data_IF_199551847512
#
_entry.id   IF_199551847512
#
_cell.length_a   1.000
_cell.length_b   1.000
_cell.length_c   1.000
_cell.angle_alpha   90.00
_cell.angle_beta   90.00
_cell.angle_gamma   90.00
#
_symmetry.space_group_name_H-M   'P 1'
#
loop_
_entity.id
_entity.type
_entity.pdbx_description
1 polymer ?
#
# COMPACT_ATOMS: atom_id res chain seq x y z
N UNK A 1 -9.45 16.88 0.19
CA UNK A 1 -9.73 18.14 -0.24
C UNK A 1 -8.74 19.37 -0.81
N UNK A 2 -8.80 19.38 -1.36
CA UNK A 2 -7.82 20.32 -2.59
C UNK A 2 -7.93 21.62 -2.72
N UNK A 3 -7.99 21.88 -1.31
CA UNK A 3 -8.06 23.59 -0.96
C UNK A 3 -6.60 23.91 0.07
N UNK A 4 -5.85 23.12 0.00
CA UNK A 4 -4.21 23.33 0.30
C UNK A 4 -4.02 23.68 2.07
N UNK A 5 -4.70 23.00 2.69
CA UNK A 5 -4.04 23.30 4.27
C UNK A 5 -4.14 21.58 4.31
N UNK A 6 -4.19 20.41 3.61
CA UNK A 6 -3.83 18.82 4.31
C UNK A 6 -2.49 18.76 3.04
N UNK A 7 -1.59 17.89 4.05
CA UNK A 7 -0.21 17.27 2.97
C UNK A 7 -0.77 15.95 2.32
N UNK A 8 -0.33 15.64 1.05
CA UNK A 8 -0.12 14.92 0.42
C UNK A 8 0.94 13.89 0.51
N UNK A 9 0.89 12.81 1.20
CA UNK A 9 1.58 11.74 1.89
C UNK A 9 1.69 10.70 1.17
N UNK A 10 3.15 9.97 0.61
CA UNK A 10 3.41 8.60 0.48
C UNK A 10 4.16 8.25 1.60
N UNK A 11 4.30 6.70 1.77
CA UNK A 11 5.26 6.07 2.52
C UNK A 11 6.10 4.50 1.41
N UNK A 12 6.85 4.43 1.43
CA UNK A 12 7.56 3.09 0.77
C UNK A 12 8.31 2.13 1.69
N UNK A 13 7.47 1.14 1.76
CA UNK A 13 8.44 0.46 2.82
C UNK A 13 8.27 -1.51 1.84
N UNK A 14 9.69 -1.45 2.26
CA UNK A 14 10.48 -2.73 2.05
C UNK A 14 9.74 -3.96 3.01
N UNK A 15 8.93 -5.17 2.06
CA UNK A 15 8.28 -5.46 3.18
C UNK A 15 8.81 -6.85 3.82
N UNK A 16 9.71 -7.23 3.22
CA UNK A 16 10.93 -8.42 4.09
C UNK A 16 11.44 -7.74 5.17
N UNK A 17 11.91 -6.39 5.10
CA UNK A 17 12.48 -5.92 6.54
C UNK A 17 11.36 -4.85 7.38
N UNK A 18 10.29 -4.98 6.94
CA UNK A 18 9.02 -3.14 7.25
C UNK A 18 10.30 -2.27 7.28
N UNK A 19 11.11 -2.22 6.98
CA UNK A 19 11.92 -0.72 6.29
C UNK A 19 11.15 -0.01 5.75
N UNK A 20 11.12 1.34 6.21
CA UNK A 20 10.68 2.87 5.53
C UNK A 20 11.94 3.20 4.58
N UNK A 21 11.95 2.71 2.92
CA UNK A 21 13.03 3.12 2.16
C UNK A 21 12.87 4.68 1.95
N UNK A 22 11.96 4.85 1.67
CA UNK A 22 11.43 6.64 1.48
C UNK A 22 10.03 6.88 2.10
N UNK A 23 9.57 8.61 1.63
CA UNK A 23 8.41 9.01 2.34
C UNK A 23 8.35 10.38 1.65
N UNK A 24 7.10 10.77 1.34
CA UNK A 24 6.84 11.89 0.84
C UNK A 24 6.01 13.05 1.74
N UNK A 25 6.01 14.24 1.95
CA UNK A 25 5.05 14.71 1.90
C UNK A 25 4.96 16.20 1.47
N UNK A 26 4.21 16.21 0.96
CA UNK A 26 3.59 18.18 0.01
C UNK A 26 2.69 18.12 -0.03
N UNK A 27 2.45 19.71 -0.37
CA UNK A 27 1.04 20.06 -0.96
C UNK A 27 0.99 20.35 -1.84
N UNK A 28 0.04 19.53 -2.78
CA UNK A 28 0.35 18.83 -4.11
C UNK A 28 -1.35 18.97 -4.47
N UNK A 29 -1.42 19.18 -5.51
CA UNK A 29 -2.69 18.70 -6.59
C UNK A 29 -2.73 17.12 -6.42
N UNK A 30 -3.96 16.35 -6.57
CA UNK A 30 -4.20 15.14 -7.24
C UNK A 30 -3.22 14.73 -8.94
N UNK A 31 -3.23 15.60 -9.68
CA UNK A 31 -2.79 15.69 -10.83
C UNK A 31 -1.22 15.86 -11.06
N UNK A 32 -0.52 16.61 -9.91
CA UNK A 32 0.76 16.56 -9.54
C UNK A 32 1.28 15.32 -8.98
N UNK A 33 0.26 15.10 -7.83
CA UNK A 33 0.44 13.75 -7.13
C UNK A 33 0.93 12.18 -7.44
N UNK A 34 -0.05 12.09 -8.57
CA UNK A 34 -0.32 11.12 -9.22
C UNK A 34 1.14 10.79 -10.07
N UNK A 35 1.00 11.16 -10.70
CA UNK A 35 2.64 11.04 -11.21
C UNK A 35 4.00 11.04 -10.04
N UNK A 36 3.74 11.50 -9.31
CA UNK A 36 5.29 11.51 -8.29
C UNK A 36 4.89 9.76 -7.76
N UNK A 37 3.65 8.83 -7.75
CA UNK A 37 3.50 8.39 -7.04
C UNK A 37 3.94 7.18 -7.95
N UNK A 38 3.71 7.24 -9.25
CA UNK A 38 3.91 6.63 -10.14
C UNK A 38 5.08 6.48 -10.62
N UNK A 39 5.95 7.83 -10.72
CA UNK A 39 7.64 7.63 -10.41
C UNK A 39 7.72 7.13 -9.31
N UNK A 40 7.80 7.09 -8.02
CA UNK A 40 7.93 6.41 -7.00
C UNK A 40 7.92 5.36 -6.83
N UNK A 41 6.42 4.54 -7.03
CA UNK A 41 6.43 3.16 -7.12
C UNK A 41 7.36 2.51 -8.17
N UNK A 42 8.00 3.10 -9.27
CA UNK A 42 8.39 2.66 -10.69
C UNK A 42 10.00 2.49 -10.56
N UNK A 43 10.34 3.50 -9.79
CA UNK A 43 11.65 3.28 -9.24
C UNK A 43 12.22 2.20 -8.24
N UNK A 44 10.91 2.09 -7.19
CA UNK A 44 10.86 0.64 -5.95
C UNK A 44 10.48 -0.22 -6.54
N UNK A 45 11.44 -0.74 -7.58
CA UNK A 45 10.95 -2.23 -8.33
C UNK A 45 9.24 -2.27 -8.61
N UNK A 46 8.23 -1.78 -9.12
CA UNK A 46 7.12 -1.25 -9.56
C UNK A 46 6.15 -2.23 -7.96
N UNK A 47 6.30 -0.95 -7.43
CA UNK A 47 5.54 -1.30 -5.51
C UNK A 47 4.35 -1.17 -6.11
N UNK A 48 3.81 -2.28 -5.12
CA UNK A 48 2.08 -1.67 -5.03
C UNK A 48 1.82 -0.55 -4.15
N UNK A 49 1.02 -0.06 -5.53
CA UNK A 49 0.05 1.47 -4.83
C UNK A 49 -0.88 1.01 -4.40
N UNK A 50 -1.34 1.77 -2.73
CA UNK A 50 -1.52 1.45 -1.91
C UNK A 50 -2.49 2.81 -1.61
N UNK A 51 -3.73 3.26 -2.47
CA UNK A 51 -4.48 4.47 -2.36
C UNK A 51 -5.35 4.56 -1.66
N UNK A 52 -5.38 5.49 -0.15
CA UNK A 52 -6.60 5.90 0.70
C UNK A 52 -7.60 6.60 -0.23
N UNK A 53 -8.72 5.60 -0.61
CA UNK A 53 -9.61 6.03 -1.70
C UNK A 53 -10.92 6.98 -0.96
N UNK A 54 -11.00 7.52 0.19
CA UNK A 54 -12.13 8.20 0.91
C UNK A 54 -12.84 9.19 0.40
N UNK A 55 -12.28 10.38 -0.11
CA UNK A 55 -12.37 11.80 -0.31
C UNK A 55 -12.04 11.97 -1.55
N UNK A 56 -11.40 11.31 -2.65
CA UNK A 56 -11.07 11.89 -3.65
C UNK A 56 -10.40 10.35 -5.22
N UNK A 57 -11.03 10.54 -5.73
CA UNK A 57 -10.91 9.45 -6.64
C UNK A 57 -9.73 9.74 -7.92
N UNK A 58 -9.57 11.22 -7.32
CA UNK A 58 -8.40 11.95 -8.43
C UNK A 58 -7.29 11.47 -8.59
N UNK A 59 -6.86 11.15 -7.44
CA UNK A 59 -5.28 9.88 -7.68
C UNK A 59 -5.55 9.06 -8.46
N UNK A 60 -6.44 7.92 -7.87
CA UNK A 60 -6.60 6.66 -8.71
C UNK A 60 -6.70 6.48 -10.57
N UNK A 61 -7.80 7.65 -10.68
CA UNK A 61 -8.34 8.02 -12.02
C UNK A 61 -6.96 7.97 -12.57
N UNK A 62 -6.00 9.40 -12.18
CA UNK A 62 -4.79 10.04 -13.22
C UNK A 62 -3.79 8.65 -13.17
N UNK A 63 -3.56 7.91 -11.99
CA UNK A 63 -2.73 6.30 -11.90
C UNK A 63 -3.07 5.75 -12.97
N UNK A 64 -4.38 5.64 -13.23
CA UNK A 64 -4.76 4.51 -14.68
C UNK A 64 -4.68 5.16 -15.77
N UNK A 65 -5.13 6.37 -15.99
CA UNK A 65 -4.68 7.47 -16.61
C UNK A 65 -3.30 7.44 -17.52
N UNK A 66 -2.52 7.54 -16.56
CA UNK A 66 -0.83 6.93 -16.47
C UNK A 66 -0.45 5.47 -16.83
N UNK A 67 -1.38 4.74 -16.94
CA UNK A 67 -1.04 3.09 -17.76
C UNK A 67 -0.34 2.53 -16.25
N UNK A 68 -0.24 2.45 -14.99
CA UNK A 68 0.09 1.88 -13.52
C UNK A 68 -0.80 0.72 -13.57
N UNK A 69 -0.31 0.07 -13.01
CA UNK A 69 -1.33 -1.76 -13.34
C UNK A 69 -1.24 -2.39 -11.47
N UNK A 70 0.01 -1.74 -11.32
CA UNK A 70 -0.06 -2.48 -10.05
C UNK A 70 -0.19 -1.79 -8.58
N UNK A 71 -1.91 -1.91 -8.77
CA UNK A 71 -3.04 -0.87 -7.54
C UNK A 71 -3.47 -2.02 -6.85
N UNK A 72 -3.71 -1.91 -5.55
CA UNK A 72 -3.94 -2.02 -4.48
C UNK A 72 -5.98 -2.61 -4.79
N UNK A 73 -6.33 -3.77 -4.82
CA UNK A 73 -7.97 -3.60 -5.21
C UNK A 73 -7.84 -3.93 -3.78
N UNK A 74 -9.69 -4.17 -2.99
CA UNK A 74 -10.02 -4.55 -2.07
C UNK A 74 -11.73 -4.98 -2.10
N UNK A 75 -12.17 -6.02 -1.73
CA UNK A 75 -13.67 -5.63 -1.62
C UNK A 75 -14.45 -5.20 -0.65
N UNK A 76 -15.52 -4.75 -0.75
CA UNK A 76 -15.72 -3.39 0.48
C UNK A 76 -16.42 -4.15 1.07
N UNK A 77 -17.19 -5.81 1.15
CA UNK A 77 -17.40 -6.75 2.26
C UNK A 77 -16.50 -6.87 3.35
N UNK A 78 -15.51 -7.56 2.85
CA UNK A 78 -14.44 -8.27 3.63
C UNK A 78 -12.71 -7.43 3.72
N UNK A 79 -12.91 -6.15 2.84
CA UNK A 79 -11.50 -5.22 3.44
C UNK A 79 -10.42 -6.50 2.71
N UNK A 80 -10.81 -7.50 1.65
CA UNK A 80 -9.67 -8.22 2.03
C UNK A 80 -9.55 -7.50 0.03
N UNK A 81 -7.44 -8.04 0.25
CA UNK A 81 -7.31 -7.73 -1.29
C UNK A 81 -7.67 -8.74 -2.42
N UNK A 82 -7.72 -8.32 -3.32
CA UNK A 82 -8.07 -9.37 -4.51
C UNK A 82 -7.52 -8.57 -5.96
N UNK A 83 -7.21 -9.31 -6.99
CA UNK A 83 -6.23 -9.12 -8.12
C UNK A 83 -7.84 -8.03 -8.63
N UNK A 84 -7.13 -7.24 -9.83
CA UNK A 84 -8.31 -6.52 -10.46
C UNK A 84 -9.44 -7.08 -11.21
N UNK A 85 -9.10 -8.22 -12.01
CA UNK A 85 -10.09 -9.12 -12.20
C UNK A 85 -10.96 -9.95 -11.45
N UNK A 86 -10.43 -10.12 -10.34
CA UNK A 86 -11.58 -10.45 -9.36
C UNK A 86 -12.59 -9.22 -8.46
N UNK A 87 -11.63 -8.05 -8.43
CA UNK A 87 -12.26 -6.70 -8.06
C UNK A 87 -13.76 -6.61 -8.46
N UNK A 88 -13.49 -6.51 -10.62
CA UNK A 88 -14.22 -6.62 -11.22
C UNK A 88 -15.51 -7.74 -11.42
N UNK A 89 -14.88 -8.69 -11.08
CA UNK A 89 -16.21 -10.12 -10.77
C UNK A 89 -17.09 -9.85 -9.74
N UNK A 90 -16.56 -9.36 -8.63
CA UNK A 90 -17.22 -9.31 -7.08
C UNK A 90 -17.52 -8.21 -6.48
N UNK A 91 -17.09 -6.89 -7.80
CA UNK A 91 -17.69 -5.80 -7.15
C UNK A 91 -16.72 -5.12 -6.26
N UNK A 92 -15.35 -5.23 -6.11
CA UNK A 92 -14.22 -4.86 -5.33
C UNK A 92 -14.21 -3.10 -6.05
N UNK A 93 -13.30 -2.39 -5.04
CA UNK A 93 -12.42 -0.68 -5.64
C UNK A 93 -11.39 -0.91 -5.16
N UNK A 94 -10.72 -0.22 -6.20
CA UNK A 94 -9.02 0.42 -6.40
C UNK A 94 -8.80 1.07 -5.29
N UNK A 95 -7.86 0.76 -4.40
CA UNK A 95 -7.24 1.65 -3.19
C UNK A 95 -8.04 1.13 -2.11
N UNK A 96 -7.56 1.91 -0.75
CA UNK A 96 -7.87 0.96 0.61
C UNK A 96 -9.08 1.88 0.78
N UNK A 97 -10.00 1.74 1.78
CA UNK A 97 -10.96 2.45 2.29
C UNK A 97 -10.96 2.51 3.66
N UNK A 98 -10.39 3.47 4.06
CA UNK A 98 -10.56 4.08 5.54
C UNK A 98 -12.02 4.10 6.56
N UNK A 99 -12.48 3.43 7.14
CA UNK A 99 -13.63 3.76 8.01
C UNK A 99 -13.84 3.62 9.26
N UNK A 100 -14.72 3.81 9.71
CA UNK A 100 -14.72 4.01 11.34
C UNK A 100 -14.75 2.23 11.73
N UNK A 101 -14.98 1.31 10.71
CA UNK A 101 -14.14 -0.15 11.68
C UNK A 101 -12.85 -0.33 10.90
N UNK A 102 -12.26 0.19 9.82
CA UNK A 102 -10.97 -0.37 9.51
C UNK A 102 -10.01 0.27 9.91
N UNK A 103 -10.18 2.01 10.37
CA UNK A 103 -9.01 2.86 10.89
C UNK A 103 -8.75 2.07 12.30
N UNK A 104 -9.49 1.57 13.75
CA UNK A 104 -8.79 0.77 14.92
C UNK A 104 -7.97 -0.26 14.49
N UNK A 105 -8.50 -1.10 13.33
CA UNK A 105 -7.70 -2.29 12.73
C UNK A 105 -6.27 -2.21 12.50
N UNK A 106 -6.55 -1.13 11.24
CA UNK A 106 -4.52 -0.58 11.02
C UNK A 106 -3.85 -0.21 12.32
N UNK A 107 -4.50 0.90 12.92
CA UNK A 107 -3.88 1.49 13.95
C UNK A 107 -3.89 0.49 15.01
N UNK A 108 -4.08 -0.71 15.37
CA UNK A 108 -3.47 -1.66 16.18
C UNK A 108 -2.39 -2.35 15.39
N UNK A 109 -2.52 -2.86 14.14
CA UNK A 109 -1.59 -3.28 13.48
C UNK A 109 -0.59 -2.46 13.56
N UNK A 110 -0.23 -1.27 12.75
CA UNK A 110 0.93 -0.52 13.52
C UNK A 110 1.37 -0.35 15.13
N UNK A 111 0.39 -0.18 15.81
CA UNK A 111 1.02 -0.51 17.56
C UNK A 111 1.61 -2.02 17.44
N UNK A 112 1.24 -3.11 17.39
CA UNK A 112 1.65 -4.31 17.43
C UNK A 112 2.75 -4.61 16.66
N UNK A 113 3.09 -3.65 14.98
CA UNK A 113 5.05 -3.48 14.86
C UNK A 113 5.90 -2.77 15.61
N UNK A 114 5.19 -1.63 15.92
CA UNK A 114 6.01 -1.08 16.62
C UNK A 114 6.27 -1.29 18.52
N UNK A 115 5.53 -2.09 19.03
CA UNK A 115 5.95 -2.77 20.27
C UNK A 115 6.57 -4.22 20.11
N UNK A 116 6.57 -4.81 19.00
CA UNK A 116 7.68 -5.71 18.96
C UNK A 116 8.87 -5.76 17.83
N UNK A 117 8.70 -4.10 18.09
CA UNK A 117 10.16 -3.97 17.02
C UNK A 117 10.18 -4.40 15.59
N UNK A 118 9.07 -4.41 14.75
CA UNK A 118 9.27 -5.15 13.53
C UNK A 118 9.40 -4.00 12.55
N UNK A 119 9.58 -2.62 12.61
CA UNK A 119 9.90 -1.95 11.85
C UNK A 119 11.11 -1.15 11.87
N UNK A 120 11.68 -0.57 10.77
CA UNK A 120 12.89 0.23 10.87
C UNK A 120 12.35 1.67 10.13
N UNK A 121 12.31 2.70 10.73
CA UNK A 121 11.36 3.81 10.46
C UNK A 121 13.48 5.21 10.42
N UNK A 122 13.23 5.93 9.02
CA UNK A 122 14.35 5.96 8.62
C UNK A 122 13.86 7.58 8.58
N UNK A 123 12.80 7.84 8.76
CA UNK A 123 12.22 9.37 8.97
C UNK A 123 11.80 10.16 10.05
N UNK A 124 12.61 11.32 10.50
CA UNK A 124 12.38 12.04 11.47
C UNK A 124 11.00 12.76 11.43
N UNK A 125 10.56 13.15 10.55
CA UNK A 125 8.92 13.30 10.11
C UNK A 125 7.90 11.95 11.15
N UNK A 126 7.91 10.91 10.01
CA UNK A 126 7.22 9.71 10.47
C UNK A 126 7.53 9.84 12.05
N UNK A 127 8.67 9.65 12.53
CA UNK A 127 8.82 9.14 13.90
C UNK A 127 8.00 10.24 15.17
N UNK A 128 8.19 11.98 14.42
CA UNK A 128 7.38 13.07 15.21
C UNK A 128 6.28 12.75 15.10
N UNK A 129 5.09 12.53 14.31
CA UNK A 129 3.79 12.63 13.92
C UNK A 129 3.32 11.23 14.96
N UNK A 130 3.68 10.34 14.88
CA UNK A 130 3.89 9.41 15.74
C UNK A 130 4.31 9.43 17.39
N UNK A 131 5.20 10.46 17.78
CA UNK A 131 5.04 10.85 19.17
C UNK A 131 3.95 11.77 19.58
N UNK A 132 3.28 12.60 18.22
CA UNK A 132 1.93 13.66 18.55
C UNK A 132 0.93 13.18 18.57
N UNK A 133 0.62 11.55 18.19
CA UNK A 133 -0.45 11.21 17.89
C UNK A 133 -0.84 10.50 19.03
N UNK A 134 -2.02 10.91 20.19
CA UNK A 134 -2.47 10.56 21.02
C UNK A 134 -4.19 9.88 20.89
N UNK A 135 -4.65 9.27 21.55
CA UNK A 135 -5.76 9.28 22.26
C UNK A 135 -7.09 10.63 22.33
N UNK A 136 -7.31 11.24 21.98
CA UNK A 136 -8.24 12.00 22.08
C UNK A 136 -9.74 12.07 21.95
N UNK A 137 -10.49 11.86 23.02
CA UNK A 137 -11.82 11.41 23.15
C UNK A 137 -12.37 10.38 22.68
N UNK A 138 -11.82 9.30 23.03
CA UNK A 138 -12.19 8.08 22.47
C UNK A 138 -11.93 7.85 20.82
N UNK A 139 -10.78 8.73 20.32
CA UNK A 139 -9.89 8.40 18.96
C UNK A 139 -8.66 8.32 18.76
N UNK A 140 -8.23 8.09 18.33
CA UNK A 140 -6.66 8.08 18.26
C UNK A 140 -6.21 9.10 16.97
N UNK A 141 -5.60 10.34 17.03
CA UNK A 141 -5.32 11.20 16.29
C UNK A 141 -3.94 12.19 16.21
N UNK A 142 -3.70 12.75 15.55
CA UNK A 142 -2.73 13.68 15.89
C UNK A 142 -3.07 14.94 16.64
N UNK A 143 -2.21 15.17 17.73
CA UNK A 143 -2.49 16.11 18.99
C UNK A 143 -2.72 17.44 17.65
N UNK A 144 -3.61 18.53 18.86
CA UNK A 144 -4.19 19.68 18.10
C UNK A 144 -2.92 20.42 17.38
N UNK A 145 -2.75 20.62 16.36
CA UNK A 145 -2.03 21.77 15.25
C UNK A 145 -0.82 20.50 15.02
N UNK A 146 -0.99 19.82 15.14
CA UNK A 146 -0.21 17.95 14.33
C UNK A 146 -0.60 17.28 13.39
N UNK A 147 -0.17 17.08 12.49
CA UNK A 147 -0.63 16.12 11.59
C UNK A 147 -0.33 14.82 11.74
N UNK A 148 -1.40 14.21 11.26
CA UNK A 148 -1.38 12.41 11.39
C UNK A 148 -0.83 11.82 9.95
N UNK A 149 -0.99 12.35 8.91
CA UNK A 149 -1.22 11.43 7.82
C UNK A 149 0.16 10.49 7.59
N UNK A 150 1.74 10.88 8.01
CA UNK A 150 2.21 9.76 7.63
C UNK A 150 2.14 8.93 8.84
N UNK A 151 1.46 8.80 10.07
CA UNK A 151 1.39 7.80 10.50
C UNK A 151 0.30 6.78 9.78
N UNK A 152 -0.93 7.68 9.67
CA UNK A 152 -2.19 6.84 8.61
C UNK A 152 -1.68 6.12 7.51
N UNK A 153 -0.40 6.60 6.81
CA UNK A 153 -0.38 6.04 5.78
C UNK A 153 0.60 4.88 5.79
N UNK A 154 1.34 4.92 6.98
CA UNK A 154 2.14 3.70 7.60
C UNK A 154 1.57 2.58 8.09
N UNK A 155 0.20 3.04 9.14
CA UNK A 155 -0.21 1.95 9.63
C UNK A 155 -1.54 1.32 8.29
N UNK A 156 -1.98 1.99 7.61
CA UNK A 156 -2.10 1.11 6.00
C UNK A 156 -1.25 0.32 5.45
N UNK A 157 0.29 0.76 5.06
CA UNK A 157 1.33 -0.32 4.79
C UNK A 157 1.43 -1.58 5.75
N UNK A 158 1.57 -1.44 6.86
CA UNK A 158 1.55 -2.17 8.37
C UNK A 158 0.20 -3.49 8.31
N UNK A 159 -0.92 -2.90 8.03
CA UNK A 159 -1.90 -3.63 7.99
C UNK A 159 -1.77 -4.63 6.44
N UNK A 160 -1.20 -3.92 5.14
CA UNK A 160 -1.23 -4.71 3.83
C UNK A 160 -0.39 -5.75 3.91
N UNK A 161 0.56 -5.59 4.59
CA UNK A 161 2.31 -6.47 4.64
C UNK A 161 1.58 -7.98 4.71
N UNK A 162 0.71 -8.47 5.28
CA UNK A 162 0.75 -9.86 5.23
C UNK A 162 0.14 -10.48 4.23
N UNK A 163 -0.43 -9.50 3.42
CA UNK A 163 -1.67 -9.91 2.19
C UNK A 163 -0.72 -9.59 1.09
N UNK A 164 0.23 -8.77 0.99
CA UNK A 164 0.90 -8.55 -0.10
C UNK A 164 2.02 -9.13 -0.08
N UNK A 165 2.49 -9.92 0.99
CA UNK A 165 3.63 -11.25 1.32
C UNK A 165 2.89 -12.58 0.42
N UNK A 166 1.88 -12.29 0.82
CA UNK A 166 1.23 -14.10 0.14
C UNK A 166 0.86 -13.58 -0.89
N UNK A 167 0.24 -13.04 -1.81
CA UNK A 167 0.20 -12.55 -3.17
C UNK A 167 1.80 -12.74 -4.03
N UNK A 168 2.74 -12.09 -3.55
CA UNK A 168 4.32 -12.12 -3.95
C UNK A 168 4.74 -13.62 -3.34
N UNK A 169 4.19 -14.16 -2.77
CA UNK A 169 4.44 -15.86 -2.87
C UNK A 169 3.65 -16.73 -3.65
N UNK A 170 3.00 -16.30 -3.60
CA UNK A 170 1.67 -17.37 -5.04
C UNK A 170 2.48 -16.97 -6.11
N UNK A 171 3.08 -15.56 -6.65
CA UNK A 171 3.10 -15.44 -8.12
C UNK A 171 4.71 -15.67 -8.09
N UNK A 172 5.36 -15.95 -6.96
CA UNK A 172 6.51 -16.47 -7.58
C UNK A 172 6.74 -18.27 -7.48
N UNK A 173 5.69 -18.88 -6.51
CA UNK A 173 5.55 -20.20 -7.22
C UNK A 173 4.93 -20.50 -7.91
N UNK A 174 3.81 -19.39 -8.31
CA UNK A 174 3.11 -19.81 -10.21
C UNK A 174 4.45 -19.56 -11.54
N UNK A 175 5.66 -18.66 -10.70
CA UNK A 175 6.87 -18.53 -11.82
C UNK A 175 7.34 -19.73 -11.74
N UNK A 176 8.24 -20.56 -11.06
CA UNK A 176 8.47 -21.63 -10.71
C UNK A 176 8.14 -22.48 -11.47
N UNK A 177 6.32 -22.70 -11.42
CA UNK A 177 6.15 -24.17 -12.09
C UNK A 177 5.82 -23.82 -13.32
N UNK A 178 5.68 -22.25 -13.98
CA UNK A 178 5.70 -22.62 -15.63
C UNK A 178 7.17 -23.04 -16.20
N UNK A 179 8.74 -22.67 -15.07
CA UNK A 179 9.64 -22.61 -15.56
C UNK A 179 9.80 -24.22 -15.51
N UNK A 180 9.30 -24.92 -14.43
CA UNK A 180 9.67 -26.12 -14.18
C UNK A 180 8.60 -27.18 -15.04
N UNK A 181 7.58 -26.79 -15.89
CA UNK A 181 6.31 -27.46 -16.70
C UNK A 181 7.60 -27.22 -18.05
N UNK A 182 8.30 -26.16 -18.75
CA UNK A 182 8.82 -25.99 -19.86
C UNK A 182 9.95 -27.06 -19.93
N UNK A 183 10.58 -27.41 -18.76
CA UNK A 183 11.92 -28.01 -18.69
C UNK A 183 11.05 -29.54 -19.35
N UNK A 184 10.08 -30.02 -18.82
CA UNK A 184 9.63 -31.43 -18.51
C UNK A 184 9.16 -31.55 -19.82
N UNK A 185 9.05 -30.37 -21.15
CA UNK A 185 8.34 -30.64 -22.36
C UNK A 185 9.48 -31.14 -23.06
N UNK A 186 10.74 -29.97 -22.85
CA UNK A 186 11.77 -30.20 -23.57
C UNK A 186 12.51 -31.07 -23.75
N UNK A 187 12.21 -31.97 -22.67
CA UNK A 187 13.00 -33.43 -22.22
C UNK A 187 11.84 -34.60 -23.14
N UNK A 188 10.90 -34.21 -23.74
CA UNK A 188 9.79 -35.36 -24.53
C UNK A 188 10.84 -34.93 -25.83
N UNK A 189 11.14 -34.14 -26.30
CA UNK A 189 11.57 -33.68 -27.94
C UNK A 189 13.01 -34.50 -27.97
N UNK A 190 13.42 -35.04 -27.68
CA UNK A 190 14.97 -35.43 -27.99
C UNK A 190 14.71 -37.33 -28.05
N UNK A 191 13.79 -37.61 -28.10
CA UNK A 191 13.95 -39.56 -28.47
C UNK A 191 13.04 -39.65 -29.37
N UNK A 192 13.12 -39.77 -30.82
CA UNK A 192 12.61 -39.03 -31.57
C UNK A 192 13.80 -39.13 -32.91
N UNK A 193 15.10 -39.64 -32.54
CA UNK A 193 15.90 -40.03 -34.06
C UNK A 193 16.23 -41.41 -33.97
#
# INVERSE_FOLDING_TARGET
RGDGSDFSVAQVIRLDTMEQVAEYQGKVTADMFAPLLVSMASEYNNALLVIENNHDYGVLNKIEELGYDNIYYSLKSTHEYVDQATAEARGGVAGFTMSMKTRPLVLSKLEEFIRNKLLILNSLRTVNEIKTFIWHNGRPQGMRGYNDDLVIALAIACWIRDTALTVNQKEVEQRKAMFTGWRSDSSKLDTRI
#
